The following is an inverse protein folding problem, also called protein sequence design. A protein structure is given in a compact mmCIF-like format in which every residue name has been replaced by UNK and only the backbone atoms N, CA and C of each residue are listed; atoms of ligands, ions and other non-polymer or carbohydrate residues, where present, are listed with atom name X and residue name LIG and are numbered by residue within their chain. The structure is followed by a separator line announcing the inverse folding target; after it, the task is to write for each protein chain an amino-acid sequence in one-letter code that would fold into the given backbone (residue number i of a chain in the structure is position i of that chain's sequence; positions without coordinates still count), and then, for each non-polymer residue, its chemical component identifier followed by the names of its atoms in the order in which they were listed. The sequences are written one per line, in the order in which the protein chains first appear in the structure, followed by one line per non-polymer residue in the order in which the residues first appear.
data_IF_739888415703
#
_entry.id   IF_739888415703
#
_cell.length_a   1.000
_cell.length_b   1.000
_cell.length_c   1.000
_cell.angle_alpha   90.00
_cell.angle_beta   90.00
_cell.angle_gamma   90.00
#
_symmetry.space_group_name_H-M   'P 1'
#
loop_
_entity.id
_entity.type
_entity.pdbx_description
1 polymer ?
#
# COMPACT_ATOMS: atom_id res chain seq x y z
N UNK A 1 6.45 11.21 16.72
CA UNK A 1 5.36 12.49 16.44
C UNK A 1 6.15 14.12 16.48
N UNK A 2 6.48 14.65 17.76
CA UNK A 2 6.37 16.09 17.69
C UNK A 2 7.84 16.62 16.17
N UNK A 3 9.15 15.36 16.21
CA UNK A 3 9.36 15.82 15.31
C UNK A 3 8.95 16.04 14.06
N UNK A 4 7.92 14.81 13.31
CA UNK A 4 6.79 15.15 12.54
C UNK A 4 6.48 15.76 12.15
N UNK A 5 6.04 16.33 13.32
CA UNK A 5 4.63 17.51 13.24
C UNK A 5 4.93 18.81 12.73
N UNK A 6 6.54 19.16 13.28
CA UNK A 6 7.09 20.50 13.24
C UNK A 6 7.37 20.80 11.63
N UNK A 7 7.25 19.61 10.92
CA UNK A 7 7.24 19.91 9.86
C UNK A 7 5.59 19.69 8.65
N UNK A 8 4.68 19.64 9.10
CA UNK A 8 3.50 19.16 8.76
C UNK A 8 3.17 17.77 8.36
N UNK A 9 4.49 17.04 8.69
CA UNK A 9 4.20 15.58 8.25
C UNK A 9 3.35 14.75 9.42
N UNK A 10 1.92 13.83 8.95
CA UNK A 10 1.28 13.07 9.48
C UNK A 10 2.16 11.91 9.35
N UNK A 11 2.17 11.29 10.57
CA UNK A 11 2.21 10.24 11.00
C UNK A 11 1.49 9.01 11.00
N UNK A 12 1.46 8.22 10.38
CA UNK A 12 -0.01 6.72 10.28
C UNK A 12 0.61 5.64 11.17
N UNK A 13 0.38 4.85 11.61
CA UNK A 13 1.07 3.50 12.16
C UNK A 13 0.10 2.26 11.65
N UNK A 14 0.47 1.41 11.27
CA UNK A 14 -0.19 0.35 10.97
C UNK A 14 0.16 -0.85 11.84
N UNK A 15 -1.62 -1.06 12.32
CA UNK A 15 -2.52 -1.95 12.98
C UNK A 15 -2.76 -3.15 12.01
N UNK A 16 -2.01 -3.27 11.22
CA UNK A 16 -2.95 -4.09 9.81
C UNK A 16 -2.45 -5.43 9.72
N UNK A 17 -3.10 -6.34 10.52
CA UNK A 17 -3.16 -7.45 11.17
C UNK A 17 -4.43 -8.13 11.56
N UNK A 18 -4.51 -9.45 11.25
CA UNK A 18 -6.06 -10.11 11.85
C UNK A 18 -5.57 -10.33 13.23
N UNK A 19 -6.58 -10.04 14.12
CA UNK A 19 -6.27 -10.23 15.45
C UNK A 19 -6.79 -11.32 15.99
N UNK A 20 -6.28 -12.14 16.55
CA UNK A 20 -6.83 -13.24 17.78
C UNK A 20 -7.72 -12.86 18.72
N UNK A 21 -8.86 -12.97 19.50
CA UNK A 21 -9.65 -12.42 20.83
C UNK A 21 -8.54 -12.43 21.82
N UNK A 22 -7.92 -12.90 22.18
CA UNK A 22 -6.90 -12.97 23.60
C UNK A 22 -5.61 -11.57 23.00
N UNK A 23 -5.95 -11.35 21.76
CA UNK A 23 -4.99 -9.94 21.29
C UNK A 23 -5.81 -8.21 21.39
N UNK A 24 -7.37 -8.39 21.95
CA UNK A 24 -8.04 -7.27 21.36
C UNK A 24 -8.16 -6.70 22.49
N UNK A 25 -8.03 -6.67 24.05
CA UNK A 25 -7.60 -6.01 24.93
C UNK A 25 -6.12 -5.13 24.94
N UNK A 26 -5.24 -6.09 24.57
CA UNK A 26 -3.48 -5.40 24.11
C UNK A 26 -3.82 -4.25 22.78
N UNK A 27 -4.73 -4.44 21.68
CA UNK A 27 -4.75 -3.76 20.71
C UNK A 27 -5.81 -2.81 21.29
N UNK A 28 -6.40 -2.68 21.91
CA UNK A 28 -7.26 -1.67 22.71
C UNK A 28 -6.20 -0.58 23.34
N UNK A 29 -5.64 -0.91 24.03
CA UNK A 29 -4.70 -0.35 24.79
C UNK A 29 -3.75 0.12 23.99
N UNK A 30 -2.90 -0.53 23.18
CA UNK A 30 -2.14 0.50 21.92
C UNK A 30 -2.36 1.55 21.48
N UNK A 31 -3.87 1.30 20.80
CA UNK A 31 -4.40 2.19 20.42
C UNK A 31 -4.76 3.43 20.74
N UNK A 32 -4.68 3.29 22.80
CA UNK A 32 -5.13 4.13 23.29
C UNK A 32 -3.92 5.46 23.36
N UNK A 33 -2.77 4.45 24.05
CA UNK A 33 -1.31 5.46 23.90
C UNK A 33 -0.87 5.63 22.53
N UNK A 34 -1.35 5.41 21.05
CA UNK A 34 -1.10 5.59 20.19
C UNK A 34 -1.60 7.52 20.00
N UNK A 35 -2.75 6.89 20.34
CA UNK A 35 -3.49 8.62 20.38
C UNK A 35 -3.03 9.33 21.21
N UNK A 36 -2.55 8.61 22.62
CA UNK A 36 -2.59 10.14 23.67
C UNK A 36 -0.88 10.54 23.11
N UNK A 37 0.04 10.03 22.56
CA UNK A 37 1.36 10.34 21.63
C UNK A 37 1.39 11.36 20.40
N UNK A 38 -0.17 11.60 20.27
CA UNK A 38 -0.83 12.34 19.04
C UNK A 38 -0.59 11.54 17.52
N UNK A 39 -0.75 10.11 17.55
CA UNK A 39 -0.96 9.82 16.38
C UNK A 39 -2.04 10.00 15.15
N UNK A 40 -1.46 10.53 14.05
CA UNK A 40 -2.82 11.49 13.04
C UNK A 40 -3.87 9.66 12.61
N UNK A 41 -3.63 8.68 12.67
CA UNK A 41 -4.28 7.90 11.99
C UNK A 41 -3.68 6.70 12.48
N UNK A 42 -4.59 5.62 12.08
CA UNK A 42 -4.74 3.96 12.19
C UNK A 42 -4.22 3.69 10.66
N UNK A 43 -3.70 2.21 10.36
CA UNK A 43 -3.98 1.38 9.18
C UNK A 43 -4.37 0.58 9.55
N UNK A 44 -5.65 0.00 9.50
CA UNK A 44 -6.43 -1.44 10.10
C UNK A 44 -6.64 -2.31 9.18
N UNK A 45 -6.35 -3.44 9.37
CA UNK A 45 -6.87 -4.53 8.55
C UNK A 45 -8.12 -5.57 9.60
N UNK A 46 -8.03 -5.43 10.33
CA UNK A 46 -9.18 -6.38 11.36
C UNK A 46 -10.77 -5.39 11.44
N UNK A 47 -11.85 -5.66 10.86
CA UNK A 47 -12.65 -4.76 11.36
C UNK A 47 -13.78 -4.68 12.63
N UNK A 48 -12.39 -5.87 13.85
CA UNK A 48 -13.18 -5.94 15.10
C UNK A 48 -12.45 -4.99 15.89
N UNK A 49 -11.60 -4.30 15.52
CA UNK A 49 -10.97 -2.52 15.96
C UNK A 49 -12.68 -1.96 15.85
N UNK A 50 -13.52 -2.32 15.15
CA UNK A 50 -14.43 -1.17 15.06
C UNK A 50 -15.38 -1.68 15.89
N UNK A 51 -15.29 -2.35 16.98
CA UNK A 51 -16.37 -2.56 18.09
C UNK A 51 -15.42 -2.52 18.98
N UNK A 52 -14.40 -1.77 19.27
CA UNK A 52 -13.66 -1.72 20.37
C UNK A 52 -14.09 0.41 20.94
N UNK A 53 -13.98 0.22 22.49
CA UNK A 53 -14.03 2.13 23.19
C UNK A 53 -12.80 2.65 22.44
N UNK A 54 -12.84 3.43 20.93
CA UNK A 54 -11.70 3.57 20.67
C UNK A 54 -11.51 5.59 21.22
N UNK A 55 -10.43 5.96 21.22
CA UNK A 55 -10.46 7.66 21.17
C UNK A 55 -10.92 7.83 19.78
N UNK A 56 -10.92 9.52 19.40
CA UNK A 56 -11.54 9.63 18.27
C UNK A 56 -10.04 9.75 17.43
N UNK A 57 -9.28 8.30 17.14
CA UNK A 57 -8.50 8.42 16.17
C UNK A 57 -9.12 8.51 14.92
N UNK A 58 -8.41 8.73 13.64
CA UNK A 58 -8.82 8.64 12.13
C UNK A 58 -8.85 6.98 11.54
N UNK A 59 -8.82 6.78 10.91
CA UNK A 59 -9.47 4.74 10.34
C UNK A 59 -9.09 4.90 9.32
N UNK A 60 -7.86 3.63 8.72
CA UNK A 60 -7.92 4.19 7.31
C UNK A 60 -7.91 2.87 7.19
N UNK A 61 -8.59 1.92 5.78
CA UNK A 61 -8.53 1.14 5.68
C UNK A 61 -7.46 0.00 4.70
N UNK A 62 -6.55 -0.86 5.35
CA UNK A 62 -5.22 -1.27 4.81
C UNK A 62 -5.60 -1.89 3.54
N UNK A 63 -4.60 -2.40 2.46
CA UNK A 63 -4.80 -3.01 1.46
C UNK A 63 -4.83 -4.40 1.88
N UNK A 64 -4.49 -4.83 3.00
CA UNK A 64 -5.10 -6.43 3.57
C UNK A 64 -6.08 -6.55 3.60
N UNK A 65 -7.10 -5.41 3.37
CA UNK A 65 -8.56 -5.75 3.60
C UNK A 65 -9.30 -5.86 2.51
N UNK A 66 -8.07 -6.51 1.37
CA UNK A 66 -8.50 -7.04 -0.48
C UNK A 66 -9.62 -5.82 -0.96
N UNK A 67 -9.41 -4.20 -1.04
CA UNK A 67 -10.04 -3.25 -1.63
C UNK A 67 -9.47 -3.54 -2.81
N UNK A 68 -10.08 -3.84 -3.95
CA UNK A 68 -10.37 -4.52 -4.86
C UNK A 68 -12.30 -4.26 -5.54
N UNK A 69 -13.20 -4.96 -4.90
CA UNK A 69 -14.31 -4.45 -4.77
C UNK A 69 -15.22 -3.24 -4.97
N UNK A 70 -16.10 -2.71 -5.76
CA UNK A 70 -16.20 -1.65 -5.39
C UNK A 70 -17.34 -1.59 -4.46
N UNK A 71 -18.45 -2.85 -4.14
CA UNK A 71 -19.05 -2.74 -3.49
C UNK A 71 -18.70 -2.97 -1.90
N UNK A 72 -17.31 -3.51 -2.05
CA UNK A 72 -16.81 -3.92 -0.64
C UNK A 72 -15.71 -2.55 -0.06
N UNK A 73 -15.36 -1.15 -1.09
CA UNK A 73 -15.10 0.01 -0.90
C UNK A 73 -16.20 0.69 -0.49
N UNK A 74 -17.20 1.12 -0.83
CA UNK A 74 -18.50 1.12 -0.70
C UNK A 74 -18.99 1.05 0.76
N UNK A 75 -19.01 -0.09 1.38
CA UNK A 75 -19.15 -0.94 2.62
C UNK A 75 -18.21 0.05 3.45
N UNK A 76 -16.76 -0.21 3.14
CA UNK A 76 -15.62 0.21 4.20
C UNK A 76 -16.15 2.28 4.37
N UNK A 77 -16.37 2.52 3.02
CA UNK A 77 -16.99 4.39 3.09
C UNK A 77 -18.05 4.34 4.10
N UNK A 78 -18.64 3.80 4.06
CA UNK A 78 -19.83 3.95 5.47
C UNK A 78 -19.89 3.47 6.24
N UNK A 79 -19.16 2.56 6.91
CA UNK A 79 -18.28 2.77 8.13
C UNK A 79 -17.49 3.84 8.86
N UNK A 80 -17.25 4.15 7.69
CA UNK A 80 -16.53 5.54 8.71
C UNK A 80 -15.13 5.93 8.13
N UNK A 81 -14.66 4.54 7.64
CA UNK A 81 -13.17 4.62 7.32
C UNK A 81 -12.81 6.17 6.65
N UNK A 82 -12.08 7.06 7.15
CA UNK A 82 -11.79 8.33 6.20
C UNK A 82 -11.01 8.37 5.11
N UNK A 83 -9.74 6.91 4.51
CA UNK A 83 -9.17 6.62 3.97
C UNK A 83 -9.08 5.47 3.46
N UNK A 84 -8.95 4.63 2.09
CA UNK A 84 -9.23 3.53 1.86
C UNK A 84 -7.89 3.38 1.17
N UNK A 85 -7.35 2.36 1.47
CA UNK A 85 -5.48 1.68 0.54
C UNK A 85 -6.17 1.06 -0.56
N UNK A 86 -6.50 1.44 -1.51
CA UNK A 86 -6.93 0.29 -2.95
C UNK A 86 -5.75 -0.78 -2.84
N UNK A 87 -6.45 -1.52 -3.52
CA UNK A 87 -5.52 -2.93 -4.23
C UNK A 87 -4.51 -2.47 -5.59
N UNK A 88 -3.44 -3.35 -5.63
CA UNK A 88 -2.30 -3.03 -6.89
C UNK A 88 -3.21 -3.27 -7.76
N UNK A 89 -4.10 -3.96 -7.82
CA UNK A 89 -4.66 -4.89 -8.64
C UNK A 89 -5.65 -3.99 -9.67
N UNK A 90 -6.04 -2.71 -9.32
CA UNK A 90 -7.09 -2.32 -9.84
C UNK A 90 -6.15 -1.27 -11.41
N UNK A 91 -7.13 -1.32 -12.05
CA UNK A 91 -6.92 -0.71 -13.22
C UNK A 91 -7.15 1.15 -13.01
N UNK A 92 -6.71 1.87 -13.98
CA UNK A 92 -7.06 3.40 -13.77
C UNK A 92 -8.93 4.00 -13.90
N UNK A 93 -9.24 3.27 -14.86
CA UNK A 93 -10.41 2.64 -15.01
C UNK A 93 -11.47 2.78 -13.90
N UNK A 94 -10.78 1.59 -13.11
CA UNK A 94 -11.59 0.79 -12.11
C UNK A 94 -11.43 1.95 -10.82
N UNK A 95 -10.73 2.96 -11.11
CA UNK A 95 -10.13 3.99 -9.78
C UNK A 95 -10.90 5.08 -10.12
N UNK A 96 -11.07 5.49 -11.29
CA UNK A 96 -12.39 6.47 -11.57
C UNK A 96 -13.91 5.70 -11.01
N UNK A 97 -14.32 4.66 -11.68
CA UNK A 97 -15.26 4.29 -11.17
C UNK A 97 -15.96 4.23 -9.74
N UNK A 98 -14.50 3.60 -8.72
CA UNK A 98 -14.30 4.02 -7.62
C UNK A 98 -14.89 4.92 -6.81
N UNK A 99 -14.13 6.15 -7.46
CA UNK A 99 -14.03 7.63 -7.09
C UNK A 99 -15.89 8.48 -7.27
N UNK A 100 -16.12 7.66 -8.11
CA UNK A 100 -17.88 8.53 -8.39
C UNK A 100 -18.21 8.27 -7.22
N UNK A 101 -18.17 7.12 -6.31
CA UNK A 101 -19.32 6.00 -5.55
C UNK A 101 -18.96 6.33 -3.85
N UNK A 102 -17.64 6.97 -3.71
CA UNK A 102 -17.32 6.84 -2.43
C UNK A 102 -16.97 8.20 -1.96
N UNK A 103 -16.95 8.79 -0.72
CA UNK A 103 -16.33 9.76 -0.27
C UNK A 103 -15.22 9.95 0.36
N UNK A 104 -14.72 9.05 0.89
CA UNK A 104 -13.79 8.28 1.70
C UNK A 104 -12.37 8.69 0.54
N UNK A 105 -10.76 9.12 1.47
CA UNK A 105 -9.65 9.38 0.54
C UNK A 105 -9.03 8.26 0.27
N UNK A 106 -8.80 8.39 -1.64
CA UNK A 106 -8.45 6.87 -1.89
C UNK A 106 -7.11 7.15 -1.96
N UNK A 107 -6.35 5.88 -1.33
CA UNK A 107 -4.69 5.81 -1.41
C UNK A 107 -4.05 4.72 -2.43
N UNK A 108 -3.29 5.31 -2.89
CA UNK A 108 -2.83 4.30 -4.63
C UNK A 108 -1.49 4.23 -3.83
N UNK A 109 -0.63 2.84 -4.44
CA UNK A 109 0.34 2.78 -4.28
C UNK A 109 0.82 2.63 -5.88
N UNK A 110 1.66 3.42 -5.66
CA UNK A 110 2.79 4.30 -7.08
C UNK A 110 4.08 3.88 -7.10
N UNK A 111 4.46 3.17 -6.28
CA UNK A 111 6.64 2.90 -6.35
C UNK A 111 6.52 1.54 -5.43
N UNK A 112 7.69 0.51 -5.66
CA UNK A 112 8.16 -0.30 -4.88
C UNK A 112 8.24 -1.74 -5.15
N UNK A 113 8.09 -2.82 -4.46
CA UNK A 113 7.91 -4.16 -4.34
C UNK A 113 6.31 -4.05 -4.65
N UNK A 114 6.30 -5.20 -5.31
CA UNK A 114 5.04 -5.64 -5.76
C UNK A 114 4.87 -7.12 -5.07
N UNK A 115 3.13 -7.48 -4.50
CA UNK A 115 2.77 -9.13 -4.27
C UNK A 115 2.63 -9.73 -5.17
N UNK A 116 2.85 -11.09 -5.52
CA UNK A 116 2.11 -11.87 -6.85
C UNK A 116 0.82 -12.17 -6.27
N UNK A 117 0.65 -12.13 -5.09
CA UNK A 117 -0.93 -12.64 -4.79
C UNK A 117 -1.86 -11.37 -4.23
N UNK A 118 -3.24 -11.56 -5.19
CA UNK A 118 -3.76 -10.53 -4.85
C UNK A 118 -4.02 -9.95 -3.60
N UNK A 119 -4.21 -8.99 -2.69
CA UNK A 119 -3.63 -7.60 -1.97
C UNK A 119 -4.96 -8.38 -1.01
N UNK A 120 -4.31 -9.08 0.84
CA UNK A 120 -4.80 -9.54 1.73
C UNK A 120 -5.06 -11.04 1.75
N UNK A 121 -4.88 -11.59 0.19
CA UNK A 121 -5.26 -13.19 0.13
C UNK A 121 -4.12 -14.17 0.08
N UNK A 122 -3.03 -13.74 0.19
CA UNK A 122 -1.79 -14.66 0.04
C UNK A 122 -1.60 -16.15 1.73
N UNK A 123 -1.80 -16.89 0.93
CA UNK A 123 -1.24 -18.10 2.15
C UNK A 123 -0.03 -18.78 2.12
N UNK A 124 0.86 -18.80 1.13
CA UNK A 124 1.75 -19.52 0.73
C UNK A 124 2.51 -19.30 1.88
N UNK A 125 2.97 -18.20 2.43
CA UNK A 125 4.08 -18.43 3.59
C UNK A 125 3.58 -19.07 4.29
N UNK A 126 2.12 -19.18 5.10
CA UNK A 126 1.56 -20.44 6.19
C UNK A 126 1.55 -21.84 5.68
N UNK A 127 1.22 -21.77 4.30
CA UNK A 127 1.18 -23.28 3.77
C UNK A 127 2.73 -23.64 4.13
N UNK A 128 3.67 -23.07 3.50
CA UNK A 128 5.30 -23.13 3.44
C UNK A 128 5.91 -23.49 4.58
N UNK A 129 5.44 -22.06 5.57
CA UNK A 129 6.66 -22.10 6.83
C UNK A 129 5.78 -21.48 8.01
N UNK A 130 4.54 -22.40 8.21
CA UNK A 130 3.72 -21.83 9.45
C UNK A 130 3.67 -20.87 9.54
N UNK A 131 4.14 -19.49 8.96
CA UNK A 131 4.27 -18.13 8.49
C UNK A 131 3.24 -17.23 8.27
N UNK A 132 1.89 -16.48 9.30
CA UNK A 132 1.28 -16.10 8.29
C UNK A 132 1.52 -14.59 7.78
N UNK A 133 1.21 -14.68 6.02
CA UNK A 133 1.30 -13.34 5.57
C UNK A 133 0.51 -12.01 6.29
N UNK A 134 -0.53 -12.39 6.30
CA UNK A 134 -1.66 -11.56 6.61
C UNK A 134 -1.67 -11.61 8.39
N UNK A 135 -0.50 -11.50 8.91
CA UNK A 135 -0.12 -11.90 10.35
C UNK A 135 1.30 -11.13 10.55
N UNK A 136 1.59 -10.22 9.41
CA UNK A 136 2.61 -9.92 9.35
C UNK A 136 4.13 -10.36 9.16
N UNK A 137 4.28 -11.69 9.23
CA UNK A 137 5.29 -13.46 9.18
C UNK A 137 5.71 -13.37 7.80
N UNK A 138 5.23 -13.03 6.94
CA UNK A 138 5.54 -13.06 5.55
C UNK A 138 6.90 -13.38 5.32
N UNK A 139 7.40 -14.60 4.95
CA UNK A 139 8.84 -15.27 4.48
C UNK A 139 9.03 -15.26 3.23
N UNK A 140 8.37 -14.38 2.36
CA UNK A 140 8.51 -14.09 0.92
C UNK A 140 8.85 -15.24 0.23
N UNK A 141 8.10 -16.57 0.50
CA UNK A 141 8.30 -17.64 -0.74
C UNK A 141 8.37 -17.24 -2.58
N UNK A 142 7.49 -16.02 -2.82
CA UNK A 142 7.21 -15.84 -4.11
C UNK A 142 8.98 -15.32 -4.93
N UNK A 143 9.79 -15.34 -3.68
CA UNK A 143 11.27 -14.53 -3.42
C UNK A 143 12.09 -15.29 -3.98
N UNK A 144 11.79 -16.50 -3.31
CA UNK A 144 12.68 -17.83 -3.85
C UNK A 144 13.03 -18.27 -5.28
N UNK A 145 13.62 -19.19 -5.65
CA UNK A 145 13.67 -19.61 -7.21
C UNK A 145 12.91 -21.40 -6.82
N UNK A 146 12.02 -21.06 -8.30
CA UNK A 146 10.79 -22.54 -7.97
C UNK A 146 11.21 -23.55 -9.58
N UNK A 147 11.35 -24.40 -9.45
CA UNK A 147 10.61 -25.64 -10.59
C UNK A 147 9.75 -25.71 -10.93
N UNK A 148 9.48 -25.57 -12.20
CA UNK A 148 7.76 -25.60 -12.85
C UNK A 148 7.62 -26.62 -13.63
N UNK A 149 6.86 -27.73 -13.12
CA UNK A 149 6.71 -29.32 -13.96
C UNK A 149 5.20 -29.02 -14.07
N UNK A 150 5.02 -29.52 -15.74
CA UNK A 150 3.76 -30.10 -16.14
C UNK A 150 3.33 -31.50 -15.44
N UNK A 151 1.46 -31.47 -15.62
CA UNK A 151 0.86 -33.19 -15.12
C UNK A 151 1.97 -33.86 -15.30
N UNK A 152 2.73 -34.08 -16.23
CA UNK A 152 3.44 -35.55 -16.34
C UNK A 152 4.59 -35.56 -15.54
N UNK A 153 4.73 -34.82 -14.78
CA UNK A 153 6.56 -34.60 -13.81
C UNK A 153 7.60 -33.42 -14.71
N UNK A 154 7.42 -33.37 -16.52
CA UNK A 154 8.71 -32.96 -17.13
C UNK A 154 8.61 -31.54 -16.68
N UNK A 155 10.10 -31.11 -16.26
CA UNK A 155 10.42 -29.52 -15.75
C UNK A 155 10.31 -29.32 -17.13
N UNK A 156 9.29 -27.99 -16.84
CA UNK A 156 9.53 -26.84 -17.62
C UNK A 156 10.59 -25.43 -17.45
N UNK A 157 10.46 -25.43 -16.28
CA UNK A 157 11.64 -24.16 -15.57
C UNK A 157 12.03 -24.84 -14.86
N UNK A 158 13.30 -24.96 -14.47
CA UNK A 158 14.25 -24.99 -13.29
C UNK A 158 15.19 -23.87 -12.22
N UNK A 159 15.16 -23.64 -11.23
CA UNK A 159 15.45 -23.03 -10.46
C UNK A 159 15.87 -21.64 -11.00
N UNK A 160 14.54 -20.56 -11.10
CA UNK A 160 14.02 -19.75 -11.41
C UNK A 160 13.19 -18.84 -10.32
N UNK A 161 13.24 -17.45 -10.59
CA UNK A 161 12.43 -16.80 -9.61
C UNK A 161 11.13 -16.33 -10.70
N UNK A 162 9.89 -17.20 -11.02
CA UNK A 162 9.33 -17.33 -11.29
C UNK A 162 7.87 -16.75 -11.10
N UNK A 163 7.91 -16.36 -9.63
CA UNK A 163 6.89 -15.53 -8.60
C UNK A 163 7.30 -14.25 -8.43
N UNK A 164 8.61 -13.96 -8.84
CA UNK A 164 9.26 -12.50 -8.42
C UNK A 164 8.61 -11.77 -9.13
N UNK A 165 7.62 -10.55 -8.95
CA UNK A 165 7.20 -9.64 -9.63
C UNK A 165 8.13 -8.34 -9.92
N UNK A 166 8.67 -7.51 -10.98
CA UNK A 166 9.16 -6.79 -11.08
C UNK A 166 8.82 -5.75 -10.20
N UNK A 167 9.38 -4.51 -10.17
CA UNK A 167 8.57 -3.67 -9.04
C UNK A 167 7.44 -2.54 -9.50
N UNK A 168 6.69 -2.07 -9.01
CA UNK A 168 6.33 -1.35 -9.55
C UNK A 168 6.32 0.25 -9.73
N UNK A 169 5.98 1.00 -10.45
CA UNK A 169 6.18 2.19 -11.34
C UNK A 169 5.19 2.72 -12.02
N UNK A 170 4.39 3.53 -11.11
CA UNK A 170 3.43 4.44 -11.72
C UNK A 170 3.78 6.20 -12.13
N UNK A 171 5.32 6.40 -12.30
CA UNK A 171 5.68 7.98 -12.46
C UNK A 171 4.75 8.28 -13.38
N UNK A 172 4.91 7.28 -14.59
CA UNK A 172 4.00 8.10 -15.99
C UNK A 172 2.51 8.50 -15.61
N UNK A 173 1.71 8.29 -14.32
CA UNK A 173 0.36 7.97 -14.48
C UNK A 173 0.50 8.52 -13.42
N UNK A 174 1.23 9.72 -12.80
CA UNK A 174 1.04 10.62 -11.56
C UNK A 174 -0.02 11.32 -11.68
N UNK A 175 -0.15 12.38 -13.13
CA UNK A 175 -1.17 13.28 -13.69
C UNK A 175 -2.71 12.61 -13.77
N UNK A 176 -2.89 11.44 -14.59
CA UNK A 176 -4.30 10.17 -14.73
C UNK A 176 -4.26 10.23 -13.25
N UNK A 177 -3.64 9.68 -12.38
CA UNK A 177 -4.38 9.13 -10.99
C UNK A 177 -4.84 10.57 -10.49
N UNK A 178 -4.25 11.90 -10.30
CA UNK A 178 -4.89 12.81 -9.69
C UNK A 178 -6.12 13.31 -10.14
N UNK A 179 -5.93 13.48 -12.13
CA UNK A 179 -7.36 13.28 -12.45
C UNK A 179 -8.66 12.58 -12.13
N UNK A 180 -7.89 11.11 -11.68
CA UNK A 180 -8.87 9.74 -11.27
C UNK A 180 -9.23 10.74 -9.67
N UNK A 181 -9.33 11.48 -9.34
CA UNK A 181 -9.48 12.27 -7.77
C UNK A 181 -8.43 10.65 -6.86
N UNK A 182 -7.34 10.37 -6.99
CA UNK A 182 -6.90 9.85 -5.97
C UNK A 182 -5.96 11.16 -5.06
N UNK A 183 -6.43 10.67 -3.83
CA UNK A 183 -6.09 11.85 -2.99
C UNK A 183 -4.54 11.42 -1.87
N UNK A 184 -4.24 10.20 -2.09
CA UNK A 184 -2.96 10.19 -1.56
C UNK A 184 -2.37 8.69 -2.37
N UNK A 185 -0.41 9.19 -2.40
CA UNK A 185 0.24 8.40 -2.89
C UNK A 185 1.31 7.46 -1.88
N UNK A 186 1.00 6.10 -2.04
CA UNK A 186 2.12 5.09 -1.50
C UNK A 186 3.18 4.64 -2.02
N UNK A 187 3.96 4.90 -1.70
CA UNK A 187 5.57 4.28 -1.62
C UNK A 187 5.87 3.31 -1.08
N UNK A 188 6.38 2.38 -1.28
CA UNK A 188 6.54 0.92 -0.59
C UNK A 188 7.79 1.21 -0.36
N UNK A 189 8.09 1.02 1.22
CA UNK A 189 9.44 1.15 1.35
C UNK A 189 10.29 0.39 2.44
N UNK A 190 9.11 -0.58 2.82
CA UNK A 190 9.30 -1.91 3.72
C UNK A 190 10.76 -2.64 3.76
N UNK A 191 11.96 -2.71 4.48
CA UNK A 191 12.91 -3.36 3.90
C UNK A 191 14.19 -1.94 3.27
N UNK A 192 13.53 -1.32 3.18
CA UNK A 192 14.74 -0.14 2.22
C UNK A 192 15.11 0.56 3.22
N UNK A 193 16.14 1.12 2.58
CA UNK A 193 17.20 2.08 3.45
C UNK A 193 16.52 3.50 3.13
N UNK A 194 17.40 4.55 4.20
CA UNK A 194 17.05 5.95 4.12
C UNK A 194 17.35 6.43 2.35
N UNK A 195 18.31 6.27 1.94
CA UNK A 195 18.67 6.60 0.70
C UNK A 195 17.60 6.49 -0.01
N UNK A 196 17.18 5.23 -0.51
CA UNK A 196 15.77 4.50 -1.54
C UNK A 196 14.76 5.92 -0.67
N UNK A 197 14.49 5.61 0.43
CA UNK A 197 13.22 6.36 0.83
C UNK A 197 13.22 8.09 0.08
N UNK A 198 14.72 8.68 0.74
CA UNK A 198 15.14 10.38 0.04
C UNK A 198 15.20 10.20 -1.38
N UNK A 199 15.53 9.40 -1.94
CA UNK A 199 15.42 9.47 -3.46
C UNK A 199 13.90 9.13 -3.98
N UNK A 200 13.65 8.39 -3.84
CA UNK A 200 11.99 8.21 -4.30
C UNK A 200 10.93 9.02 -4.44
N UNK A 201 11.27 9.09 -2.86
CA UNK A 201 10.38 10.68 -2.23
C UNK A 201 10.40 11.83 -2.89
N UNK A 202 11.85 12.09 -3.02
CA UNK A 202 11.91 13.78 -3.61
C UNK A 202 11.42 13.44 -5.02
N UNK A 203 11.72 12.28 -5.66
CA UNK A 203 11.25 12.06 -7.10
C UNK A 203 9.77 12.49 -7.51
N UNK A 204 9.13 11.72 -6.50
CA UNK A 204 7.60 11.88 -6.71
C UNK A 204 7.24 13.07 -6.37
N UNK A 205 7.68 13.45 -5.24
CA UNK A 205 7.41 15.29 -4.74
C UNK A 205 7.39 16.05 -5.73
N UNK A 206 8.79 15.88 -6.78
CA UNK A 206 9.06 16.43 -7.97
C UNK A 206 8.04 16.53 -9.01
N UNK A 207 7.52 15.64 -9.42
CA UNK A 207 5.98 15.40 -10.29
C UNK A 207 5.22 15.70 -9.91
N UNK A 208 4.85 15.61 -9.00
CA UNK A 208 3.30 16.13 -8.32
C UNK A 208 3.68 17.09 -8.08
N UNK A 209 4.64 18.00 -7.61
CA UNK A 209 4.49 19.97 -7.47
C UNK A 209 4.34 20.32 -8.82
N UNK A 210 4.56 19.78 -9.98
CA UNK A 210 4.39 20.25 -11.22
C UNK A 210 3.28 20.44 -11.95
N UNK A 211 2.32 19.85 -11.16
CA UNK A 211 0.58 19.59 -12.08
C UNK A 211 -0.04 20.86 -11.05
N UNK A 212 -0.73 21.81 -11.64
CA UNK A 212 -1.41 22.82 -11.15
C UNK A 212 -2.06 22.98 -10.66
N UNK A 213 -2.38 21.78 -10.55
CA UNK A 213 -3.87 22.09 -9.19
C UNK A 213 -3.74 21.41 -7.99
N UNK A 214 -2.03 21.34 -7.31
CA UNK A 214 -1.51 20.72 -6.61
C UNK A 214 -1.01 21.91 -5.53
N UNK A 215 -1.62 22.37 -4.24
CA UNK A 215 -0.84 22.83 -3.52
C UNK A 215 -0.10 22.06 -2.30
N UNK A 216 1.16 22.40 -2.01
CA UNK A 216 1.92 21.61 -0.63
C UNK A 216 0.98 22.16 0.37
N UNK A 217 0.53 21.10 1.64
CA UNK A 217 0.22 21.29 2.39
C UNK A 217 1.23 21.45 3.60
N UNK A 218 2.75 21.16 3.15
CA UNK A 218 3.66 21.75 4.50
C UNK A 218 4.79 22.60 3.95
N UNK A 219 5.07 23.57 4.92
CA UNK A 219 6.00 24.40 4.55
C UNK A 219 7.89 24.30 4.30
N UNK A 220 7.86 22.96 4.39
CA UNK A 220 9.09 22.12 3.84
C UNK A 220 9.48 22.56 2.57
N UNK A 221 10.57 22.42 2.27
CA UNK A 221 11.43 22.65 0.74
C UNK A 221 12.30 21.27 0.99
N UNK A 222 12.22 19.89 0.24
CA UNK A 222 13.31 19.49 0.19
C UNK A 222 14.45 20.08 -0.61
N UNK A 223 15.59 20.22 0.09
CA UNK A 223 16.67 20.80 -0.35
C UNK A 223 17.98 19.28 -0.44
N UNK A 224 17.89 18.57 -1.86
CA UNK A 224 18.73 17.34 -2.24
C UNK A 224 19.59 18.11 -3.06
N UNK A 225 20.95 17.75 -2.28
CA UNK A 225 22.01 17.75 -2.72
C UNK A 225 22.22 16.76 -3.90
N UNK A 226 21.53 15.53 -4.84
CA UNK A 226 21.58 15.32 -6.08
C UNK A 226 20.22 15.50 -7.04
N UNK A 227 20.28 14.78 -7.90
CA UNK A 227 18.62 14.83 -8.75
C UNK A 227 18.57 13.59 -8.52
N UNK A 228 17.08 13.41 -8.25
CA UNK A 228 16.03 12.37 -7.66
C UNK A 228 15.73 11.28 -9.09
N UNK A 229 16.74 9.90 -9.17
CA UNK A 229 16.42 9.04 -9.92
C UNK A 229 16.23 7.54 -8.85
N UNK A 230 14.50 7.69 -9.53
CA UNK A 230 14.69 6.12 -8.66
C UNK A 230 15.23 4.95 -9.50
N UNK A 231 15.60 4.91 -10.68
CA UNK A 231 16.19 3.78 -11.27
C UNK A 231 17.78 3.71 -11.03
N UNK A 232 18.64 4.75 -10.32
CA UNK A 232 19.38 4.58 -9.14
C UNK A 232 18.89 3.65 -8.00
N UNK A 233 18.12 3.15 -7.62
CA UNK A 233 17.67 2.52 -6.31
C UNK A 233 17.48 1.11 -6.78
N UNK A 234 18.11 0.21 -5.97
CA UNK A 234 18.03 -1.22 -6.01
C UNK A 234 16.23 -1.39 -6.36
N UNK A 235 16.13 -1.92 -7.54
CA UNK A 235 14.88 -2.42 -8.23
C UNK A 235 14.94 -4.28 -8.88
N UNK A 236 13.81 -4.67 -8.96
CA UNK A 236 13.65 -6.29 -10.15
C UNK A 236 13.36 -5.69 -11.26
N UNK A 237 13.74 -4.54 -11.49
CA UNK A 237 13.33 -4.14 -13.23
C UNK A 237 11.57 -3.29 -13.10
N UNK A 238 11.26 -2.52 -13.70
CA UNK A 238 9.99 -1.75 -13.45
C UNK A 238 9.04 -2.44 -14.62
N UNK A 239 7.17 -2.06 -13.79
CA UNK A 239 6.34 -2.66 -14.65
C UNK A 239 5.28 -1.54 -14.20
N UNK A 240 4.46 -1.10 -14.73
CA UNK A 240 3.08 -0.61 -14.37
C UNK A 240 1.65 -1.65 -13.81
N UNK A 241 2.21 -2.86 -13.92
CA UNK A 241 1.47 -3.93 -13.27
C UNK A 241 0.10 -3.38 -14.04
N UNK A 242 -1.21 -3.46 -13.53
CA UNK A 242 -2.57 -3.74 -14.01
C UNK A 242 -3.14 -2.14 -14.29
N UNK A 243 -2.35 -0.95 -13.87
CA UNK A 243 -2.86 0.24 -14.26
C UNK A 243 -3.50 0.22 -15.31
N UNK A 244 -2.59 -0.09 -16.77
CA UNK A 244 -3.18 0.07 -18.09
C UNK A 244 -4.44 -0.61 -18.39
N UNK A 245 -4.58 -1.71 -17.70
CA UNK A 245 -5.32 -2.49 -18.34
C UNK A 245 -6.85 -2.33 -18.78
N UNK A 246 -6.91 -1.82 -20.17
CA UNK A 246 -8.43 -2.25 -20.99
C UNK A 246 -9.07 -3.36 -20.27
N UNK A 247 -9.95 -3.55 -19.95
CA UNK A 247 -10.58 -4.89 -19.88
C UNK A 247 -11.19 -4.62 -21.48
N UNK A 248 -10.75 -5.53 -22.40
CA UNK A 248 -11.66 -5.91 -23.08
C UNK A 248 -12.43 -6.92 -22.81
N UNK A 249 -13.77 -6.56 -22.68
CA UNK A 249 -14.59 -7.76 -22.41
C UNK A 249 -14.59 -8.64 -23.83
N UNK A 250 -14.09 -9.93 -24.28
CA UNK A 250 -14.61 -10.44 -24.85
C UNK A 250 -15.01 -11.75 -24.32
#
# INVERSE_FOLDING_TARGET
MGYAHRFYCRVFVTLNTILYDSELAEAEKMIRQLYAIGVDALIIQDPGILNMDLPPICLHASTQMHNYELERIKFLDQLGFQRIVLARELSLEQIREIRKEVKAELEVFIHGALCVSLSGQCYLSQYMFGRSANRGECAQPCRMKWTVEDNSGKKLIKDKYVLSLKDLNLSSYIDDLIEAGVDSFKIEGRLKDENYVANVTNYYSSLIGKHPGIVRSGSGHILSAFEADPERSFSRGSSDYFICLLYTSD
#
